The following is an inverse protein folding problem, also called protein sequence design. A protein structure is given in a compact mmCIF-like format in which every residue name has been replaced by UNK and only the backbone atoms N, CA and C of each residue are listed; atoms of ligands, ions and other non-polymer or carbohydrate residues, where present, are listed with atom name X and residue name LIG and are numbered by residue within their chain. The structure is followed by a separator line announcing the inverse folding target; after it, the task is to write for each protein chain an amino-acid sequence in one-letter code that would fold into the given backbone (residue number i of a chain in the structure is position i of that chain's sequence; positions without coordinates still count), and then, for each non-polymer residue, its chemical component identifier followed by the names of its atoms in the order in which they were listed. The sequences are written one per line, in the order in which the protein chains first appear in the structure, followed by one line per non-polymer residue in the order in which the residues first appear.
data_IF_538529898809
#
_entry.id   IF_538529898809
#
_cell.length_a   1.000
_cell.length_b   1.000
_cell.length_c   1.000
_cell.angle_alpha   90.00
_cell.angle_beta   90.00
_cell.angle_gamma   90.00
#
_symmetry.space_group_name_H-M   'P 1'
#
loop_
_entity.id
_entity.type
_entity.pdbx_description
1 polymer ?
#
# COMPACT_ATOMS: atom_id res chain seq x y z
N UNK A 1 0.27 56.15 -25.55
CA UNK A 1 1.82 55.14 -24.84
C UNK A 1 1.55 53.83 -24.65
N UNK A 2 1.90 53.10 -25.43
CA UNK A 2 1.47 51.49 -25.36
C UNK A 2 1.32 51.25 -23.47
N UNK A 3 0.63 50.64 -23.21
CA UNK A 3 0.70 49.97 -21.97
C UNK A 3 1.10 48.48 -21.63
N UNK A 4 2.30 48.71 -22.18
CA UNK A 4 3.06 46.70 -22.48
C UNK A 4 2.77 46.23 -21.10
N UNK A 5 1.64 45.23 -22.08
CA UNK A 5 1.24 44.33 -21.24
C UNK A 5 2.68 43.29 -21.00
N UNK A 6 3.53 43.70 -19.58
CA UNK A 6 4.22 42.89 -19.17
C UNK A 6 4.12 41.44 -19.14
N UNK A 7 4.16 40.83 -20.78
CA UNK A 7 4.79 39.17 -20.88
C UNK A 7 5.66 39.00 -20.18
N UNK A 8 5.80 38.76 -18.93
CA UNK A 8 7.00 38.43 -17.61
C UNK A 8 6.40 37.32 -17.36
N UNK A 9 7.05 36.12 -17.10
CA UNK A 9 6.98 35.21 -16.31
C UNK A 9 5.82 34.41 -17.07
N UNK A 10 5.60 33.43 -18.39
CA UNK A 10 4.95 32.30 -18.29
C UNK A 10 5.94 31.24 -18.06
N UNK A 11 7.12 31.23 -18.16
CA UNK A 11 8.43 29.95 -18.25
C UNK A 11 8.01 29.81 -16.60
N UNK A 12 8.02 30.87 -15.73
CA UNK A 12 7.72 30.47 -13.99
C UNK A 12 6.78 29.31 -13.94
N UNK A 13 5.80 29.35 -14.74
CA UNK A 13 4.24 28.88 -14.13
C UNK A 13 4.69 27.67 -14.80
N UNK A 14 5.54 26.97 -15.42
CA UNK A 14 5.81 25.48 -16.29
C UNK A 14 6.52 25.29 -15.42
N UNK A 15 7.31 25.96 -14.66
CA UNK A 15 8.33 24.83 -13.36
C UNK A 15 7.66 24.80 -12.31
N UNK A 16 6.55 25.81 -12.03
CA UNK A 16 5.72 25.19 -10.58
C UNK A 16 4.60 24.49 -10.89
N UNK A 17 4.16 24.09 -12.10
CA UNK A 17 3.55 23.36 -12.28
C UNK A 17 3.96 21.40 -12.57
N UNK A 18 5.34 21.79 -12.98
CA UNK A 18 6.00 20.42 -12.97
C UNK A 18 6.37 20.00 -11.42
N UNK A 19 6.64 21.23 -10.47
CA UNK A 19 7.11 20.58 -9.34
C UNK A 19 5.84 20.27 -8.54
N UNK A 20 4.71 21.05 -8.71
CA UNK A 20 3.23 20.07 -7.96
C UNK A 20 2.95 19.32 -8.66
N UNK A 21 3.04 18.36 -9.90
CA UNK A 21 2.70 17.11 -10.64
C UNK A 21 3.11 16.27 -9.46
N UNK A 22 5.11 16.53 -9.61
CA UNK A 22 6.12 15.35 -8.90
C UNK A 22 5.61 15.24 -7.43
N UNK A 23 5.46 16.95 -6.62
CA UNK A 23 5.32 16.44 -5.41
C UNK A 23 3.35 15.75 -5.43
N UNK A 24 2.96 15.69 -5.65
CA UNK A 24 1.61 14.88 -5.64
C UNK A 24 1.52 13.35 -6.71
N UNK A 25 2.29 13.39 -7.47
CA UNK A 25 2.90 12.01 -8.05
C UNK A 25 3.92 11.48 -6.74
N UNK A 26 4.45 11.89 -6.04
CA UNK A 26 5.39 11.35 -4.52
C UNK A 26 4.50 11.07 -3.43
N UNK A 27 3.18 12.05 -2.80
CA UNK A 27 2.49 11.50 -2.39
C UNK A 27 1.14 10.28 -2.79
N UNK A 28 0.76 10.42 -4.21
CA UNK A 28 0.07 8.81 -4.31
C UNK A 28 1.58 7.84 -4.36
N UNK A 29 2.55 7.88 -4.61
CA UNK A 29 3.07 6.37 -4.56
C UNK A 29 3.23 6.54 -2.64
N UNK A 30 3.72 7.25 -2.01
CA UNK A 30 3.47 7.43 -0.40
C UNK A 30 2.40 6.57 0.07
N UNK A 31 1.34 6.58 -0.53
CA UNK A 31 -0.30 6.02 0.00
C UNK A 31 -0.38 4.77 -0.54
N UNK A 32 -0.24 4.57 -1.54
CA UNK A 32 0.03 2.99 -2.02
C UNK A 32 0.82 1.99 -1.32
N UNK A 33 2.29 2.56 -1.01
CA UNK A 33 3.23 2.43 -0.57
C UNK A 33 2.37 1.81 1.07
N UNK A 34 1.78 2.90 1.97
CA UNK A 34 1.25 2.60 2.95
C UNK A 34 0.15 1.95 3.14
N UNK A 35 -0.54 1.40 2.06
CA UNK A 35 -1.82 1.05 1.73
C UNK A 35 -1.41 -0.81 1.78
N UNK A 36 -0.38 -0.68 1.17
CA UNK A 36 0.76 -2.45 0.88
C UNK A 36 1.13 -2.44 2.50
N UNK A 37 1.91 -1.51 3.10
CA UNK A 37 2.12 -2.06 4.09
C UNK A 37 1.33 -2.40 4.94
N UNK A 38 0.48 -1.95 5.35
CA UNK A 38 -1.16 -2.21 5.88
C UNK A 38 -1.72 -3.37 5.76
N UNK A 39 -1.87 -3.74 4.58
CA UNK A 39 -2.44 -4.97 4.13
C UNK A 39 -1.28 -6.19 4.40
N UNK A 40 0.33 -5.52 4.22
CA UNK A 40 0.75 -7.12 4.61
C UNK A 40 0.84 -7.07 6.32
N UNK A 41 0.72 -5.84 7.10
CA UNK A 41 0.45 -6.67 8.37
C UNK A 41 -1.03 -7.17 8.78
N UNK A 42 -1.59 -6.70 8.35
CA UNK A 42 -3.33 -7.07 8.34
C UNK A 42 -3.25 -8.63 8.18
N UNK A 43 -2.20 -9.01 7.37
CA UNK A 43 -2.23 -10.61 6.77
C UNK A 43 -1.10 -11.59 7.62
N UNK A 44 -0.20 -10.94 8.15
CA UNK A 44 0.81 -11.23 9.41
C UNK A 44 0.10 -11.32 10.65
N UNK A 45 -1.24 -10.89 10.82
CA UNK A 45 -1.78 -10.34 12.22
C UNK A 45 -2.58 -11.70 11.70
N UNK A 46 -3.65 -11.71 10.57
CA UNK A 46 -4.59 -12.87 10.77
C UNK A 46 -3.67 -14.44 10.88
N UNK A 47 -2.17 -14.73 10.03
CA UNK A 47 -1.19 -15.50 10.09
C UNK A 47 -1.13 -15.94 11.46
N UNK A 48 -0.51 -14.98 12.45
CA UNK A 48 -0.69 -15.39 13.71
C UNK A 48 -1.54 -15.61 14.40
N UNK A 49 -2.78 -15.59 13.94
CA UNK A 49 -3.99 -15.78 14.59
C UNK A 49 -4.33 -17.69 14.24
N UNK A 50 -4.32 -17.61 13.08
CA UNK A 50 -5.12 -18.81 12.47
C UNK A 50 -3.35 -20.17 13.15
N UNK A 51 -2.50 -19.39 13.19
CA UNK A 51 -1.50 -20.41 14.39
C UNK A 51 -1.48 -20.53 15.22
N UNK A 52 -1.90 -19.63 15.85
CA UNK A 52 -2.56 -19.58 17.79
C UNK A 52 -3.82 -20.65 17.54
N UNK A 53 -4.78 -20.79 16.54
CA UNK A 53 -6.07 -21.19 17.12
C UNK A 53 -5.79 -22.86 16.15
N UNK A 54 -4.81 -23.28 15.36
CA UNK A 54 -4.39 -24.32 15.16
C UNK A 54 -3.54 -25.71 16.50
N UNK A 55 -2.84 -24.43 16.93
CA UNK A 55 -2.11 -24.81 18.45
C UNK A 55 -2.85 -25.62 19.31
N UNK A 56 -4.81 -24.74 19.60
CA UNK A 56 -5.58 -24.95 20.23
C UNK A 56 -6.51 -26.21 19.99
N UNK A 57 -6.39 -26.21 18.71
CA UNK A 57 -7.61 -26.96 17.93
C UNK A 57 -7.62 -28.46 18.31
N UNK A 58 -8.48 -29.43 19.09
CA UNK A 58 -8.32 -30.70 19.29
C UNK A 58 -8.99 -31.74 17.94
N UNK A 59 -10.28 -30.67 17.16
CA UNK A 59 -10.70 -31.46 16.01
C UNK A 59 -9.42 -31.57 14.97
N UNK A 60 -9.77 -32.97 14.66
CA UNK A 60 -8.26 -32.75 13.41
C UNK A 60 -8.86 -32.16 11.87
N UNK A 61 -9.92 -32.39 12.04
CA UNK A 61 -10.81 -31.78 10.39
C UNK A 61 -11.13 -30.26 10.71
N UNK A 62 -11.22 -29.64 11.65
CA UNK A 62 -10.80 -28.14 11.90
C UNK A 62 -9.28 -27.61 11.89
N UNK A 63 -8.76 -28.64 12.74
CA UNK A 63 -6.88 -27.84 12.10
C UNK A 63 -6.59 -28.48 11.15
N UNK A 64 -7.48 -29.03 9.93
CA UNK A 64 -6.72 -29.67 8.44
C UNK A 64 -7.55 -28.02 8.08
N UNK A 65 -8.40 -27.66 8.36
CA UNK A 65 -9.23 -26.30 7.41
C UNK A 65 -8.30 -25.11 7.81
N UNK A 66 -8.23 -24.86 9.16
CA UNK A 66 -6.92 -23.47 9.47
C UNK A 66 -5.45 -24.05 8.86
N UNK A 67 -4.81 -25.51 8.42
CA UNK A 67 -3.82 -25.26 7.64
C UNK A 67 -4.15 -25.04 6.30
N UNK A 68 -5.20 -25.04 5.49
CA UNK A 68 -5.32 -25.22 4.03
C UNK A 68 -5.57 -23.39 4.56
N UNK A 69 -6.21 -22.93 5.62
CA UNK A 69 -6.42 -21.33 5.29
C UNK A 69 -4.71 -20.75 5.57
N UNK A 70 -4.00 -21.08 6.23
CA UNK A 70 -2.62 -20.80 6.94
C UNK A 70 -1.70 -20.99 5.43
N UNK A 71 -1.82 -21.73 4.67
CA UNK A 71 -0.74 -22.08 3.38
C UNK A 71 -1.83 -20.82 2.72
N UNK A 72 -3.05 -20.71 2.01
CA UNK A 72 -3.57 -19.17 1.90
C UNK A 72 -3.24 -17.91 2.06
N UNK A 73 -2.91 -17.66 3.73
CA UNK A 73 -2.36 -16.32 4.17
C UNK A 73 -0.82 -16.20 3.78
N UNK A 74 -0.25 -17.58 3.55
CA UNK A 74 1.37 -17.71 3.14
C UNK A 74 1.37 -17.67 1.65
N UNK A 75 0.62 -18.02 1.13
CA UNK A 75 0.84 -17.24 -0.51
C UNK A 75 0.44 -15.94 -0.41
N UNK A 76 -0.28 -15.22 0.03
CA UNK A 76 -0.57 -13.93 -0.20
C UNK A 76 0.37 -12.87 0.70
N UNK A 77 1.05 -13.20 1.38
CA UNK A 77 2.28 -12.85 2.20
C UNK A 77 3.37 -12.94 1.24
N UNK A 78 3.56 -13.77 0.13
CA UNK A 78 4.60 -13.71 -0.72
C UNK A 78 4.71 -13.29 -1.83
N UNK A 79 3.46 -12.55 -1.86
CA UNK A 79 3.40 -11.00 -2.86
C UNK A 79 3.44 -9.97 -3.08
N UNK A 80 4.01 -10.05 -0.91
CA UNK A 80 4.29 -8.70 -0.65
C UNK A 80 5.65 -8.89 -0.06
N UNK A 81 6.44 -9.63 -0.94
CA UNK A 81 8.48 -9.60 -0.78
C UNK A 81 8.65 -9.79 -2.19
#
# INVERSE_FOLDING_TARGET
MARGWESKSVEDQIGAAEAEREIRAAQKLSAEQRERSEHKQSLMLSRSLILSRIKAARDPRYRAQLQLALDQLDEQLREFE
#
